data_IF_765907067893
#
_entry.id   IF_765907067893
#
_cell.length_a   1.000
_cell.length_b   1.000
_cell.length_c   1.000
_cell.angle_alpha   90.00
_cell.angle_beta   90.00
_cell.angle_gamma   90.00
#
_symmetry.space_group_name_H-M   'P 1'
#
loop_
_entity.id
_entity.type
_entity.pdbx_description
1 polymer ?
#
# COMPACT_ATOMS: atom_id res chain seq x y z
N UNK A 1 20.65 7.89 -57.99
CA UNK A 1 20.86 8.07 -56.47
C UNK A 1 21.78 6.96 -56.07
N UNK A 2 23.02 7.05 -55.48
CA UNK A 2 23.94 6.03 -55.82
C UNK A 2 24.23 6.29 -53.75
N UNK A 3 23.61 4.86 -53.28
CA UNK A 3 24.18 4.72 -51.83
C UNK A 3 25.39 4.42 -51.75
N UNK A 4 25.31 5.56 -50.30
CA UNK A 4 27.26 5.82 -49.94
C UNK A 4 27.37 4.80 -48.21
N UNK A 5 28.55 4.78 -48.67
CA UNK A 5 29.04 3.29 -47.53
C UNK A 5 28.82 4.32 -46.25
N UNK A 6 28.62 5.43 -45.90
CA UNK A 6 28.34 6.44 -44.74
C UNK A 6 26.87 5.92 -44.31
N UNK A 7 26.24 5.80 -44.47
CA UNK A 7 24.70 5.25 -44.13
C UNK A 7 24.77 4.15 -43.50
N UNK A 8 25.47 3.09 -43.52
CA UNK A 8 25.89 1.80 -42.65
C UNK A 8 26.57 2.12 -41.42
N UNK A 9 27.61 3.26 -41.39
CA UNK A 9 28.26 3.62 -40.26
C UNK A 9 27.16 3.94 -39.14
N UNK A 10 26.10 4.84 -39.29
CA UNK A 10 25.48 5.49 -38.58
C UNK A 10 24.28 4.90 -38.33
N UNK A 11 24.13 3.38 -39.12
CA UNK A 11 23.46 2.36 -38.35
C UNK A 11 23.86 1.63 -37.52
N UNK A 12 25.29 1.20 -37.82
CA UNK A 12 26.27 0.35 -36.49
C UNK A 12 26.06 0.89 -35.27
N UNK A 13 26.03 2.25 -35.39
CA UNK A 13 26.34 3.42 -34.25
C UNK A 13 25.38 3.70 -33.59
N UNK A 14 24.16 3.55 -33.97
CA UNK A 14 23.02 3.55 -33.49
C UNK A 14 22.05 2.20 -32.90
N UNK A 15 22.97 0.92 -33.40
CA UNK A 15 22.32 -0.35 -32.74
C UNK A 15 23.32 -0.56 -31.42
N UNK A 16 24.74 0.09 -32.06
CA UNK A 16 25.71 -0.22 -30.30
C UNK A 16 25.53 0.78 -29.55
N UNK A 17 24.74 1.47 -29.47
CA UNK A 17 24.62 2.30 -27.98
C UNK A 17 23.49 1.94 -27.19
N UNK A 18 22.90 0.32 -27.47
CA UNK A 18 21.53 0.18 -26.91
C UNK A 18 22.38 -1.28 -25.99
N UNK A 19 23.70 -1.22 -26.12
CA UNK A 19 24.18 -2.78 -24.98
C UNK A 19 25.72 -2.45 -24.84
N UNK A 20 25.61 -1.36 -23.65
CA UNK A 20 26.31 -1.12 -22.54
C UNK A 20 25.45 -1.22 -21.63
N UNK A 21 25.13 -2.66 -21.12
CA UNK A 21 25.22 -2.97 -19.40
C UNK A 21 26.67 -2.87 -19.45
N UNK A 22 26.14 -1.30 -18.40
CA UNK A 22 27.27 -0.96 -17.67
C UNK A 22 26.90 -1.86 -15.83
N UNK A 23 27.22 -3.40 -16.37
CA UNK A 23 27.15 -4.08 -14.51
C UNK A 23 27.99 -3.51 -13.63
N UNK A 24 28.26 -2.38 -13.34
CA UNK A 24 28.43 -1.88 -11.89
C UNK A 24 27.66 -2.29 -11.08
N UNK A 25 27.79 -3.83 -11.03
CA UNK A 25 27.17 -4.95 -10.13
C UNK A 25 28.26 -4.07 -8.36
N UNK A 26 27.97 -3.25 -7.73
CA UNK A 26 28.06 -2.88 -6.77
C UNK A 26 27.00 -3.77 -6.03
N UNK A 27 27.89 -4.77 -4.83
CA UNK A 27 26.87 -5.81 -4.42
C UNK A 27 27.02 -4.98 -2.79
N UNK A 28 25.62 -4.52 -3.55
CA UNK A 28 25.12 -3.37 -1.64
C UNK A 28 24.72 -4.60 -1.26
N UNK A 29 25.48 -4.90 0.03
CA UNK A 29 24.98 -5.72 1.00
C UNK A 29 23.43 -6.30 0.96
N UNK A 30 23.07 -7.94 1.56
CA UNK A 30 21.31 -8.08 1.32
C UNK A 30 20.55 -7.06 2.25
N UNK A 31 21.02 -7.05 3.15
CA UNK A 31 20.70 -5.98 4.40
C UNK A 31 19.79 -4.87 3.35
N UNK A 32 21.27 -4.21 2.71
CA UNK A 32 20.52 -2.78 2.23
C UNK A 32 19.74 -2.77 0.71
N UNK A 33 19.88 -3.91 -0.18
CA UNK A 33 18.77 -4.63 -1.08
C UNK A 33 17.23 -4.50 -0.36
N UNK A 34 17.53 -4.87 0.60
CA UNK A 34 15.73 -5.61 1.74
C UNK A 34 15.12 -4.02 1.85
N UNK A 35 16.13 -3.06 2.29
CA UNK A 35 15.59 -1.58 3.19
C UNK A 35 15.26 -0.94 2.37
N UNK A 36 15.85 -0.79 1.01
CA UNK A 36 15.61 -0.13 -0.30
C UNK A 36 14.27 -0.86 -0.57
N UNK A 37 13.86 -1.79 -0.94
CA UNK A 37 12.46 -2.65 -1.32
C UNK A 37 11.76 -2.42 0.04
N UNK A 38 11.42 -2.17 1.11
CA UNK A 38 10.90 -1.90 2.37
C UNK A 38 10.38 0.05 2.25
N UNK A 39 11.35 0.41 2.17
CA UNK A 39 11.36 2.02 1.65
C UNK A 39 10.32 2.31 0.37
N UNK A 40 10.78 1.94 -0.12
CA UNK A 40 10.28 1.99 -2.00
C UNK A 40 8.24 1.55 -1.88
N UNK A 41 8.08 0.10 -1.15
CA UNK A 41 6.91 -0.10 -1.04
C UNK A 41 5.76 0.64 -0.22
N UNK A 42 6.63 1.04 0.93
CA UNK A 42 6.15 2.10 2.10
C UNK A 42 5.69 3.16 1.23
N UNK A 43 6.66 4.45 0.66
CA UNK A 43 6.33 5.42 -0.32
C UNK A 43 4.87 5.33 -1.76
N UNK A 44 5.30 3.82 -2.15
CA UNK A 44 4.07 3.48 -2.80
C UNK A 44 2.56 3.27 -2.24
N UNK A 45 2.22 3.03 -0.95
CA UNK A 45 1.63 2.33 -0.08
C UNK A 45 0.89 3.69 0.12
N UNK A 46 1.60 4.87 0.59
CA UNK A 46 1.40 5.93 0.67
C UNK A 46 0.74 6.53 -0.33
N UNK A 47 1.83 6.82 -1.49
CA UNK A 47 1.22 7.60 -2.61
C UNK A 47 -0.65 6.85 -2.86
N UNK A 48 -0.61 4.96 -2.82
CA UNK A 48 -1.89 4.64 -3.04
C UNK A 48 -2.96 5.40 -2.24
N UNK A 49 -2.75 5.95 -1.05
CA UNK A 49 -3.55 6.32 0.08
C UNK A 49 -3.65 8.15 -0.09
N UNK A 50 -2.94 8.77 -0.80
CA UNK A 50 -3.16 9.73 -1.13
C UNK A 50 -4.14 9.78 -2.57
N UNK A 51 -4.14 9.01 -3.55
CA UNK A 51 -4.87 8.65 -4.50
C UNK A 51 -5.94 8.63 -3.74
N UNK A 52 -6.56 7.61 -3.21
CA UNK A 52 -7.79 7.63 -2.13
C UNK A 52 -7.80 8.46 -1.70
N UNK A 53 -7.43 10.01 -0.97
CA UNK A 53 -8.03 10.94 -0.57
C UNK A 53 -8.29 11.85 -1.92
N UNK A 54 -7.60 11.57 -2.52
CA UNK A 54 -8.42 12.25 -4.35
C UNK A 54 -9.44 11.70 -4.88
N UNK A 55 -9.92 10.59 -4.83
CA UNK A 55 -11.18 9.92 -4.94
C UNK A 55 -10.48 9.05 -6.40
N UNK A 56 -9.29 9.06 -6.37
CA UNK A 56 -8.38 8.52 -8.03
C UNK A 56 -8.62 6.97 -7.80
N UNK A 57 -9.40 6.36 -7.02
CA UNK A 57 -9.61 4.73 -6.56
C UNK A 57 -9.12 3.69 -8.08
N UNK A 58 -9.38 4.05 -9.01
CA UNK A 58 -8.65 3.47 -10.28
C UNK A 58 -6.95 3.65 -10.10
N UNK A 59 -6.59 4.72 -9.82
CA UNK A 59 -4.92 4.65 -9.73
C UNK A 59 -4.34 3.99 -8.38
N UNK A 60 -5.32 4.28 -6.88
CA UNK A 60 -4.96 3.22 -5.75
C UNK A 60 -5.23 1.92 -6.43
N UNK A 61 -6.09 1.56 -6.60
CA UNK A 61 -6.08 -0.13 -7.46
C UNK A 61 -4.90 -0.35 -8.29
N UNK A 62 -4.52 0.58 -9.26
CA UNK A 62 -2.98 0.12 -9.99
C UNK A 62 -1.91 0.28 -9.48
N UNK A 63 -1.50 1.36 -8.37
CA UNK A 63 -0.73 1.40 -7.26
C UNK A 63 -0.28 -0.08 -6.74
N UNK A 64 -1.67 -0.40 -5.91
CA UNK A 64 -1.57 -1.61 -5.16
C UNK A 64 -1.53 -2.85 -5.47
N UNK A 65 -1.89 -3.21 -7.13
CA UNK A 65 -1.74 -3.98 -7.80
C UNK A 65 -0.02 -4.25 -8.87
N UNK A 66 0.77 -3.00 -8.32
CA UNK A 66 1.72 -3.03 -9.05
C UNK A 66 2.87 -3.27 -7.13
N UNK A 67 2.14 -2.97 -6.48
CA UNK A 67 2.69 -3.57 -4.79
C UNK A 67 2.85 -5.04 -4.68
N UNK A 68 1.36 -5.62 -5.16
CA UNK A 68 1.29 -6.88 -4.97
C UNK A 68 2.13 -7.52 -5.86
N UNK A 69 2.46 -7.30 -7.38
CA UNK A 69 3.40 -8.20 -8.02
C UNK A 69 5.00 -8.06 -7.72
N UNK A 70 5.00 -6.96 -7.03
CA UNK A 70 6.82 -6.96 -6.73
C UNK A 70 7.08 -7.70 -5.52
N UNK A 71 6.01 -7.40 -4.33
CA UNK A 71 5.74 -8.49 -3.59
C UNK A 71 4.41 -8.70 -2.80
N UNK A 72 4.12 -9.98 -3.23
CA UNK A 72 2.64 -10.79 -2.99
C UNK A 72 2.41 -10.46 -2.05
N UNK A 73 1.69 -10.03 -1.31
CA UNK A 73 1.12 -10.19 0.12
C UNK A 73 1.64 -9.93 1.14
N UNK A 74 2.67 -8.69 0.85
CA UNK A 74 3.05 -7.90 1.52
C UNK A 74 1.91 -6.63 2.20
N UNK A 75 2.31 -6.72 3.42
CA UNK A 75 1.31 -5.32 4.13
C UNK A 75 1.03 -4.20 2.92
N UNK A 76 2.34 -3.41 2.65
CA UNK A 76 1.92 -2.33 2.43
C UNK A 76 0.81 -3.33 0.76
N UNK A 77 0.80 -3.88 -0.33
CA UNK A 77 0.13 -4.33 -1.05
C UNK A 77 -1.55 -4.57 -0.41
N UNK A 78 -1.53 -5.14 0.81
CA UNK A 78 -2.81 -5.73 1.23
C UNK A 78 -3.56 -4.47 1.79
N UNK A 79 -2.91 -3.76 2.70
CA UNK A 79 -3.62 -2.34 3.23
C UNK A 79 -4.12 -1.56 1.79
N UNK A 80 -3.01 -1.15 0.97
CA UNK A 80 -3.11 -0.03 -0.47
C UNK A 80 -4.47 -0.91 -0.86
N UNK A 81 -5.15 -2.17 -1.32
CA UNK A 81 -6.09 -2.65 -1.87
C UNK A 81 -7.33 -2.98 -0.76
N UNK A 82 -7.13 -2.53 0.33
CA UNK A 82 -8.15 -2.53 1.79
C UNK A 82 -8.32 -1.24 1.55
N UNK A 83 -7.33 0.06 1.79
CA UNK A 83 -7.76 1.46 1.71
C UNK A 83 -9.03 2.04 0.35
N UNK A 84 -8.54 0.86 -0.99
CA UNK A 84 -8.91 1.57 -2.34
C UNK A 84 -10.68 0.85 -2.13
N UNK A 85 -10.82 -0.55 -1.19
CA UNK A 85 -11.94 -0.93 -1.14
C UNK A 85 -12.77 -0.17 -0.39
N UNK A 86 -12.30 0.30 1.04
CA UNK A 86 -13.22 1.02 1.79
C UNK A 86 -13.42 2.65 1.13
N UNK A 87 -12.37 3.06 0.36
CA UNK A 87 -12.74 4.56 -0.34
C UNK A 87 -14.20 4.47 -1.70
N UNK A 88 -14.21 2.84 -1.85
CA UNK A 88 -15.82 3.62 -2.58
C UNK A 88 -16.97 2.57 -1.39
N UNK A 89 -16.47 1.88 -0.63
CA UNK A 89 -17.44 1.96 0.76
C UNK A 89 -17.94 0.52 0.74
N UNK A 90 -17.02 -0.52 0.08
CA UNK A 90 -17.18 -1.98 0.00
C UNK A 90 -16.18 -2.50 1.00
N UNK A 91 -17.28 -2.21 2.33
CA UNK A 91 -16.47 -2.68 3.71
C UNK A 91 -16.31 -4.47 4.04
N UNK A 92 -16.99 -5.27 3.47
CA UNK A 92 -16.74 -6.40 3.01
C UNK A 92 -15.34 -6.90 2.52
N UNK A 93 -15.30 -6.41 1.04
CA UNK A 93 -14.24 -6.60 0.67
C UNK A 93 -12.84 -6.19 1.11
N UNK A 94 -12.79 -4.68 2.32
CA UNK A 94 -11.75 -4.16 2.57
C UNK A 94 -11.43 -5.22 3.83
N UNK A 95 -12.36 -5.81 4.42
CA UNK A 95 -12.08 -7.31 5.45
C UNK A 95 -11.54 -8.55 5.25
N UNK A 96 -12.11 -9.18 4.03
CA UNK A 96 -11.50 -9.84 3.28
C UNK A 96 -10.40 -9.31 2.87
N UNK A 97 -9.66 -8.42 2.04
CA UNK A 97 -8.02 -8.15 1.98
C UNK A 97 -7.11 -8.20 3.21
N UNK A 98 -7.77 -7.28 4.31
CA UNK A 98 -6.82 -7.57 5.30
C UNK A 98 -6.98 -8.53 6.39
N UNK A 99 -7.81 -9.51 6.06
CA UNK A 99 -7.74 -11.16 7.21
C UNK A 99 -6.64 -12.09 7.22
N UNK A 100 -5.28 -12.06 5.88
CA UNK A 100 -4.44 -12.46 6.21
C UNK A 100 -3.52 -11.56 7.34
N UNK A 101 -3.47 -10.67 7.12
CA UNK A 101 -2.62 -9.55 8.32
C UNK A 101 -3.03 -9.69 9.78
N UNK A 102 -4.81 -9.36 9.42
CA UNK A 102 -5.34 -9.78 10.89
C UNK A 102 -5.31 -11.10 11.88
N UNK A 103 -5.17 -11.77 10.82
CA UNK A 103 -5.16 -13.21 11.66
C UNK A 103 -3.89 -13.97 12.26
N UNK A 104 -2.57 -13.03 11.45
CA UNK A 104 -1.16 -12.65 12.18
C UNK A 104 -1.41 -11.63 13.58
N UNK A 105 -2.10 -10.77 13.60
CA UNK A 105 -2.05 -9.72 14.71
C UNK A 105 -0.62 -8.95 14.11
N UNK A 106 -1.23 -8.47 12.92
CA UNK A 106 -0.28 -7.16 12.19
C UNK A 106 -0.85 -6.40 12.69
N UNK A 107 -0.35 -5.32 13.96
CA UNK A 107 -0.86 -3.76 14.13
C UNK A 107 -1.39 -2.90 13.07
N UNK A 108 -1.05 -3.19 11.68
CA UNK A 108 -1.63 -2.40 10.80
C UNK A 108 -2.63 -2.73 10.20
N UNK A 109 -2.59 -4.41 9.81
CA UNK A 109 -3.85 -4.87 9.23
C UNK A 109 -4.80 -5.45 10.69
N UNK A 110 -5.01 -5.10 12.07
CA UNK A 110 -5.80 -5.22 13.20
C UNK A 110 -6.13 -3.41 12.84
N UNK A 111 -5.59 -2.37 12.50
CA UNK A 111 -5.95 -1.10 12.67
C UNK A 111 -6.96 -0.75 12.18
N UNK A 112 -6.57 -0.83 10.02
CA UNK A 112 -7.48 -0.75 9.37
C UNK A 112 -8.87 -1.71 9.50
N UNK A 113 -8.92 -3.28 10.00
CA UNK A 113 -9.72 -3.75 10.34
C UNK A 113 -11.12 -3.32 11.20
N UNK A 114 -10.00 -2.48 12.44
CA UNK A 114 -11.33 -1.86 13.00
C UNK A 114 -11.45 -0.31 12.30
N UNK A 115 -11.15 0.31 11.73
CA UNK A 115 -11.16 1.55 11.15
C UNK A 115 -12.17 0.67 9.81
N UNK A 116 -12.54 -0.09 9.32
CA UNK A 116 -13.45 -0.61 8.64
C UNK A 116 -14.56 -1.42 9.07
N UNK A 117 -14.48 -1.77 10.36
CA UNK A 117 -16.19 -2.02 11.40
C UNK A 117 -16.48 -1.02 12.11
N UNK A 118 -15.60 0.30 12.31
CA UNK A 118 -16.25 1.13 12.47
C UNK A 118 -16.84 1.60 11.62
N UNK A 119 -16.45 2.16 10.36
CA UNK A 119 -17.32 2.78 9.28
C UNK A 119 -18.55 2.08 8.89
N UNK A 120 -18.57 0.83 9.49
CA UNK A 120 -19.89 0.00 8.89
C UNK A 120 -20.77 -0.40 10.27
N UNK A 121 -20.33 0.73 11.67
CA UNK A 121 -20.76 0.65 12.37
C UNK A 121 -21.20 -0.52 13.29
N UNK A 122 -20.30 -1.74 13.20
CA UNK A 122 -20.17 -2.89 13.75
C UNK A 122 -19.05 -2.31 15.04
N UNK A 123 -19.14 -1.69 15.83
CA UNK A 123 -18.50 -1.01 17.16
C UNK A 123 -18.04 -2.41 18.17
N UNK A 124 -18.96 -3.30 18.80
CA UNK A 124 -18.73 -3.63 19.74
C UNK A 124 -17.24 -5.07 18.33
N UNK A 125 -17.20 -5.31 17.56
CA UNK A 125 -16.23 -5.72 16.88
C UNK A 125 -15.17 -4.98 16.72
N UNK A 126 -15.32 -3.62 16.21
CA UNK A 126 -14.12 -2.80 16.09
C UNK A 126 -13.44 -2.74 17.61
N UNK A 127 -14.31 -2.87 18.75
CA UNK A 127 -13.72 -2.78 20.40
C UNK A 127 -13.01 -4.25 20.79
N UNK A 128 -13.27 -5.51 19.57
CA UNK A 128 -12.71 -6.44 20.18
C UNK A 128 -10.98 -6.55 19.17
N UNK A 129 -11.48 -6.15 18.12
CA UNK A 129 -10.25 -5.89 17.25
C UNK A 129 -8.71 -4.69 17.60
N UNK A 130 -9.89 -3.99 18.62
CA UNK A 130 -8.55 -2.58 18.74
C UNK A 130 -8.06 -2.79 20.13
N UNK A 131 -8.64 -4.08 21.00
CA UNK A 131 -7.95 -4.36 22.41
C UNK A 131 -6.54 -5.52 22.06
N UNK A 132 -6.35 -6.12 20.46
CA UNK A 132 -5.53 -6.94 20.16
C UNK A 132 -4.44 -6.15 19.47
N UNK A 133 -4.58 -4.94 19.74
CA UNK A 133 -3.58 -3.95 18.67
C UNK A 133 -2.41 -4.04 19.54
N UNK A 134 -1.03 -3.63 18.92
CA UNK A 134 0.03 -3.96 20.30
C UNK A 134 -0.03 -2.45 19.97
N UNK A 135 0.49 -1.98 21.23
CA UNK A 135 1.25 -0.27 21.14
C UNK A 135 3.04 -0.51 20.79
N UNK A 136 2.78 0.96 20.20
CA UNK A 136 4.34 0.75 19.95
C UNK A 136 4.70 1.56 18.57
N UNK A 137 3.85 1.45 17.82
CA UNK A 137 3.74 2.08 16.46
C UNK A 137 3.68 3.48 16.57
N UNK A 138 3.89 4.49 16.33
CA UNK A 138 3.52 5.84 16.06
C UNK A 138 2.13 6.06 15.36
N UNK A 139 2.49 5.39 13.80
CA UNK A 139 1.43 5.63 12.78
C UNK A 139 0.15 4.99 13.22
N UNK A 140 0.33 4.01 13.79
CA UNK A 140 -0.83 2.31 14.45
C UNK A 140 -1.14 3.43 15.34
N UNK A 141 -0.79 3.98 16.41
CA UNK A 141 -1.54 4.36 17.39
C UNK A 141 -2.25 5.59 17.42
N UNK A 142 -1.71 6.29 16.40
CA UNK A 142 -2.22 7.77 16.06
C UNK A 142 -3.51 6.85 15.16
N UNK A 143 -3.77 6.16 14.96
CA UNK A 143 -5.09 5.64 13.79
C UNK A 143 -6.21 5.10 14.88
N UNK A 144 -5.28 4.29 16.02
CA UNK A 144 -6.48 3.72 17.08
C UNK A 144 -7.17 5.11 17.76
N UNK A 145 -5.89 5.89 18.52
CA UNK A 145 -6.82 7.22 18.43
C UNK A 145 -7.75 7.80 17.99
N UNK A 146 -7.38 8.35 16.55
CA UNK A 146 -8.70 8.72 15.88
C UNK A 146 -9.51 8.16 16.26
N UNK A 147 -9.60 6.80 15.60
CA UNK A 147 -11.26 5.43 15.78
C UNK A 147 -11.42 5.23 17.29
N UNK A 148 -10.49 5.63 18.30
CA UNK A 148 -11.87 5.72 19.66
C UNK A 148 -12.37 7.62 20.21
N UNK A 149 -11.29 8.46 19.41
CA UNK A 149 -12.47 9.49 19.72
C UNK A 149 -13.62 10.02 18.81
N UNK A 150 -13.58 8.89 17.43
CA UNK A 150 -15.13 9.09 16.88
C UNK A 150 -16.04 8.03 17.42
N UNK A 151 -15.65 7.21 17.94
CA UNK A 151 -16.44 6.39 18.81
C UNK A 151 -17.47 6.86 19.64
N UNK A 152 -16.76 8.01 20.26
CA UNK A 152 -18.02 8.79 21.53
C UNK A 152 -18.66 9.32 21.00
N UNK A 153 -18.29 10.17 19.24
CA UNK A 153 -19.47 11.19 18.74
C UNK A 153 -21.22 10.09 18.42
N UNK A 154 -20.83 9.02 18.16
CA UNK A 154 -22.17 8.09 17.64
C UNK A 154 -22.99 7.62 18.98
N UNK A 155 -22.76 7.89 20.21
CA UNK A 155 -23.50 7.83 21.18
C UNK A 155 -24.19 8.92 21.75
N UNK A 156 -23.95 10.10 21.47
CA UNK A 156 -24.62 11.60 21.43
C UNK A 156 -26.09 11.58 20.07
N UNK A 157 -25.77 10.95 18.89
CA UNK A 157 -26.48 11.46 18.19
C UNK A 157 -27.52 10.56 18.14
N UNK A 158 -27.61 9.21 18.70
CA UNK A 158 -28.67 8.65 18.59
C UNK A 158 -30.12 8.55 19.99
N UNK A 159 -29.73 9.61 20.46
CA UNK A 159 -30.60 10.17 21.94
C UNK A 159 -31.36 11.59 21.56
N UNK A 160 -31.84 11.76 20.49
CA UNK A 160 -32.40 13.44 19.86
C UNK A 160 -33.33 12.49 19.09
#
# INVERSE_FOLDING_TARGET
>A
MAWSPEDDARLGQRREIRYTMSRSCTSVPSESRTEIGVGFRRNLAEAAFLACISNDVVRARRIAKGLDALAPGSRESVVAYAIADLTVGNIEAALEQLRPLSETNDAYGLAFSALALHLSGRLSECDAVLRRVTVGNPDVDGLVAAIGKNSIGHAVERDI
#
